data_IF_195770752457
#
_entry.id   IF_195770752457
#
_cell.length_a   1.000
_cell.length_b   1.000
_cell.length_c   1.000
_cell.angle_alpha   90.00
_cell.angle_beta   90.00
_cell.angle_gamma   90.00
#
_symmetry.space_group_name_H-M   'P 1'
#
loop_
_entity.id
_entity.type
_entity.pdbx_description
1 polymer ?
#
# COMPACT_ATOMS: atom_id res chain seq x y z
N UNK A 1 8.93 -7.17 17.10
CA UNK A 1 8.18 -7.37 15.86
C UNK A 1 8.93 -7.14 14.65
N UNK A 2 8.74 -7.63 13.35
CA UNK A 2 9.56 -7.33 12.20
C UNK A 2 8.61 -6.83 11.52
N UNK A 3 8.22 -5.68 11.56
CA UNK A 3 7.36 -4.54 10.86
C UNK A 3 7.27 -4.08 9.55
N UNK A 4 6.06 -4.59 8.14
CA UNK A 4 6.73 -3.70 6.76
C UNK A 4 5.75 -3.08 6.64
N UNK A 5 6.04 -1.65 6.52
CA UNK A 5 5.40 -0.42 6.43
C UNK A 5 5.21 -0.65 4.98
N UNK A 6 3.94 -0.58 4.17
CA UNK A 6 3.31 -0.68 2.85
C UNK A 6 2.67 0.96 2.70
N UNK A 7 3.17 1.86 1.93
CA UNK A 7 2.45 3.22 1.66
C UNK A 7 1.86 3.18 0.49
N UNK A 8 0.90 3.76 0.58
CA UNK A 8 0.05 3.66 -0.65
C UNK A 8 -1.55 4.29 -0.36
N UNK A 9 -1.73 4.76 -1.48
CA UNK A 9 -3.34 5.25 -1.28
C UNK A 9 -4.20 3.90 -1.38
N UNK A 10 -3.96 2.61 -1.67
CA UNK A 10 -5.13 1.64 -1.69
C UNK A 10 -6.33 2.27 -2.70
N UNK A 11 -6.80 2.43 -3.97
CA UNK A 11 -7.72 3.48 -4.38
C UNK A 11 -7.86 3.06 -5.70
N UNK A 12 -8.70 1.84 -5.96
CA UNK A 12 -8.82 0.34 -4.33
C UNK A 12 -7.35 0.04 -3.96
N UNK A 13 -7.54 -0.61 -3.14
CA UNK A 13 -6.78 -2.14 -2.45
C UNK A 13 -7.15 -3.21 -3.99
N UNK A 14 -6.40 -4.29 -3.92
CA UNK A 14 -6.65 -5.12 -5.25
C UNK A 14 -5.45 -6.01 -4.80
N UNK A 15 -5.48 -7.49 -5.12
CA UNK A 15 -5.14 -8.89 -5.25
C UNK A 15 -3.23 -8.45 -5.27
N UNK A 16 -2.54 -7.95 -5.84
CA UNK A 16 -1.34 -7.63 -6.10
C UNK A 16 -0.74 -7.03 -4.86
N UNK A 17 -1.89 -5.94 -4.07
CA UNK A 17 -1.59 -5.48 -2.66
C UNK A 17 -1.28 -6.44 -1.48
N UNK A 18 -2.55 -7.12 -1.50
CA UNK A 18 -2.45 -8.80 -0.59
C UNK A 18 -1.47 -9.79 -1.01
N UNK A 19 -1.48 -10.10 -2.19
CA UNK A 19 0.02 -10.99 -2.69
C UNK A 19 1.39 -10.68 -2.15
N UNK A 20 1.80 -9.66 -2.05
CA UNK A 20 2.60 -9.06 -1.32
C UNK A 20 2.95 -9.17 0.00
N UNK A 21 1.89 -8.67 0.73
CA UNK A 21 1.78 -8.70 2.30
C UNK A 21 1.60 -10.26 2.57
N UNK A 22 0.77 -11.04 2.16
CA UNK A 22 1.40 -12.69 2.01
C UNK A 22 2.15 -13.05 1.64
N UNK A 23 3.15 -12.75 1.18
CA UNK A 23 4.83 -13.76 0.37
C UNK A 23 5.44 -13.16 1.71
N UNK A 24 5.74 -11.86 2.03
CA UNK A 24 6.64 -11.23 2.83
C UNK A 24 6.46 -12.06 3.95
N UNK A 25 5.20 -12.44 4.57
CA UNK A 25 4.60 -13.19 5.93
C UNK A 25 5.24 -14.76 5.86
N UNK A 26 4.44 -15.16 4.88
CA UNK A 26 4.81 -16.89 4.87
C UNK A 26 6.37 -16.75 4.57
N UNK A 27 7.12 -16.09 4.02
CA UNK A 27 8.29 -15.91 3.72
C UNK A 27 9.51 -15.87 5.17
N UNK A 28 8.50 -15.45 6.12
CA UNK A 28 8.91 -14.98 7.75
C UNK A 28 10.12 -13.95 7.71
N UNK A 29 10.22 -13.06 6.35
CA UNK A 29 10.92 -11.64 5.99
C UNK A 29 10.23 -10.80 7.37
N UNK A 30 8.86 -10.59 7.51
CA UNK A 30 8.07 -9.93 8.36
C UNK A 30 7.15 -10.38 9.04
N UNK A 31 6.87 -10.13 10.01
CA UNK A 31 5.70 -10.79 11.38
C UNK A 31 4.72 -10.10 10.67
N UNK A 32 4.45 -8.46 10.47
CA UNK A 32 2.91 -7.78 10.30
C UNK A 32 3.04 -7.21 8.90
N UNK A 33 2.39 -6.76 8.28
CA UNK A 33 2.49 -5.88 7.27
C UNK A 33 1.36 -4.61 7.97
N UNK A 34 1.97 -3.26 8.12
CA UNK A 34 0.78 -2.24 8.26
C UNK A 34 0.55 -1.51 6.75
N UNK A 35 -0.46 -1.34 6.52
CA UNK A 35 -0.87 -0.44 5.30
C UNK A 35 -1.17 1.38 5.69
N UNK A 36 0.13 1.79 5.48
CA UNK A 36 0.15 3.50 5.57
C UNK A 36 -0.96 3.64 4.75
N UNK A 37 -2.20 4.23 5.05
CA UNK A 37 -2.62 5.04 4.14
C UNK A 37 -2.36 6.76 4.22
N UNK A 38 -2.39 6.85 2.60
CA UNK A 38 -1.99 7.97 2.32
C UNK A 38 -3.06 8.91 1.79
N UNK A 39 -3.43 9.72 2.30
CA UNK A 39 -4.52 10.73 2.36
C UNK A 39 -4.63 11.33 0.52
N UNK A 40 -3.34 11.83 0.42
CA UNK A 40 -3.22 12.72 -1.13
C UNK A 40 -1.60 12.43 -1.04
N UNK A 41 -1.15 11.88 -2.55
CA UNK A 41 -0.11 11.68 -2.71
C UNK A 41 0.27 12.37 -3.17
N UNK A 42 1.52 13.38 -2.94
CA UNK A 42 2.26 14.71 -3.31
C UNK A 42 2.48 14.14 -5.00
N UNK A 43 2.52 13.24 -5.63
CA UNK A 43 2.46 12.93 -6.93
C UNK A 43 1.67 12.90 -7.65
N UNK A 44 0.26 13.15 -6.90
CA UNK A 44 -1.01 12.22 -7.60
C UNK A 44 -1.65 13.77 -7.97
N UNK A 45 -1.33 15.03 -8.50
CA UNK A 45 -2.22 16.08 -7.92
C UNK A 45 -3.20 16.27 -8.96
N UNK A 46 -3.80 15.20 -9.74
CA UNK A 46 -4.87 15.55 -10.54
C UNK A 46 -5.81 14.15 -10.71
N UNK A 47 -5.79 13.60 -9.99
CA UNK A 47 -6.71 12.37 -10.01
C UNK A 47 -7.61 12.71 -8.72
N UNK A 48 -9.18 12.13 -9.19
CA UNK A 48 -9.96 12.09 -7.94
C UNK A 48 -10.10 11.16 -7.35
N UNK A 49 -9.13 11.24 -6.28
CA UNK A 49 -9.49 10.31 -5.10
C UNK A 49 -10.20 9.73 -4.37
N UNK A 50 -11.35 8.49 -4.14
CA UNK A 50 -12.09 8.50 -3.13
C UNK A 50 -11.75 9.13 -2.03
N UNK A 51 -12.57 9.30 -1.53
CA UNK A 51 -12.21 10.10 0.27
C UNK A 51 -11.74 8.79 0.94
N UNK A 52 -10.55 9.68 2.37
CA UNK A 52 -9.70 8.58 2.98
C UNK A 52 -10.60 7.80 3.83
N UNK A 53 -11.55 7.92 4.39
CA UNK A 53 -12.44 7.28 5.05
C UNK A 53 -12.62 6.64 4.59
N UNK A 54 -13.70 6.71 3.38
CA UNK A 54 -14.47 5.27 3.12
C UNK A 54 -13.41 4.34 2.33
N UNK A 55 -11.78 4.69 2.45
CA UNK A 55 -10.84 4.18 1.52
C UNK A 55 -10.53 2.73 2.63
N UNK A 56 -10.22 3.49 4.20
CA UNK A 56 -9.80 2.80 5.06
C UNK A 56 -10.92 1.99 5.31
N UNK A 57 -11.99 1.92 5.38
CA UNK A 57 -13.38 1.28 5.38
C UNK A 57 -12.95 0.01 4.76
N UNK A 58 -13.27 0.38 3.40
CA UNK A 58 -12.67 -0.70 2.55
C UNK A 58 -11.81 -1.46 2.52
N UNK A 59 -10.76 -0.78 3.42
CA UNK A 59 -9.53 -1.72 3.46
C UNK A 59 -9.41 -2.65 4.54
N UNK A 60 -10.24 -1.93 5.80
CA UNK A 60 -10.56 -2.90 7.09
C UNK A 60 -11.43 -3.68 6.44
N UNK A 61 -12.34 -4.05 5.85
CA UNK A 61 -13.08 -4.95 5.84
C UNK A 61 -12.59 -5.79 4.57
N UNK A 62 -11.84 -5.54 3.78
CA UNK A 62 -10.75 -6.87 2.63
C UNK A 62 -10.08 -7.26 3.91
N UNK A 63 -9.15 -6.93 4.65
CA UNK A 63 -8.09 -7.15 5.82
C UNK A 63 -8.81 -7.75 6.76
N UNK A 64 -9.77 -8.11 7.41
CA UNK A 64 -10.19 -8.58 8.36
C UNK A 64 -10.10 -9.93 8.77
N UNK A 65 -9.77 -10.30 7.35
CA UNK A 65 -8.99 -12.11 7.48
C UNK A 65 -7.83 -12.52 7.73
N UNK A 66 -6.72 -11.21 7.79
CA UNK A 66 -5.72 -11.36 7.73
C UNK A 66 -5.13 -11.16 9.15
N UNK A 67 -4.66 -11.97 9.87
CA UNK A 67 -4.65 -10.78 11.51
C UNK A 67 -2.80 -10.56 11.33
N UNK A 68 -2.28 -10.60 10.36
CA UNK A 68 -1.10 -10.12 9.77
C UNK A 68 -1.00 -8.53 9.08
N UNK A 69 -2.15 -8.38 8.54
CA UNK A 69 -2.63 -7.54 7.99
C UNK A 69 -3.06 -6.34 8.90
N UNK A 70 -2.42 -5.11 8.55
CA UNK A 70 -3.17 -3.68 9.53
C UNK A 70 -3.44 -2.38 9.00
N UNK A 71 -4.50 -1.68 9.08
CA UNK A 71 -5.10 -0.64 7.99
C UNK A 71 -3.91 0.22 9.08
N UNK A 72 -3.35 1.28 8.93
CA UNK A 72 -3.00 2.39 9.62
C UNK A 72 -3.41 4.16 9.13
N UNK A 73 -4.02 4.94 9.77
CA UNK A 73 -4.58 6.36 9.57
C UNK A 73 -3.60 7.06 9.71
N UNK A 74 -2.58 6.99 10.49
CA UNK A 74 -1.76 8.17 11.15
C UNK A 74 -1.51 9.53 10.31
N UNK A 75 -1.52 9.29 8.95
CA UNK A 75 -1.52 10.46 7.93
C UNK A 75 -2.54 11.07 7.79
N UNK A 76 -3.49 10.42 8.35
CA UNK A 76 -5.08 11.63 7.78
C UNK A 76 -5.11 13.07 9.17
N UNK A 77 -4.32 12.45 10.37
CA UNK A 77 -4.19 14.07 11.06
C UNK A 77 -2.52 14.79 11.26
N UNK A 78 -1.69 14.60 10.39
CA UNK A 78 -0.54 14.86 9.95
C UNK A 78 -1.09 16.20 9.01
N UNK A 79 0.34 17.00 9.22
CA UNK A 79 0.36 17.98 8.28
C UNK A 79 0.44 17.98 6.90
N UNK A 80 -0.45 18.54 5.59
CA UNK A 80 0.16 18.33 4.80
C UNK A 80 0.72 19.33 4.37
N UNK A 81 2.01 19.19 3.19
CA UNK A 81 2.19 17.53 2.45
C UNK A 81 2.59 15.95 3.34
N UNK A 82 2.26 15.07 3.31
CA UNK A 82 2.55 13.99 3.73
C UNK A 82 3.87 13.02 3.18
N UNK A 83 5.38 14.25 4.05
CA UNK A 83 6.24 13.01 3.64
C UNK A 83 6.59 12.10 4.16
N UNK A 84 6.94 10.85 3.70
CA UNK A 84 7.17 9.33 4.00
C UNK A 84 8.16 9.80 5.26
N UNK A 85 9.32 10.55 5.31
CA UNK A 85 10.41 10.60 6.47
C UNK A 85 9.50 10.65 7.73
N UNK A 86 8.19 11.80 7.84
CA UNK A 86 7.85 12.51 8.82
C UNK A 86 6.72 11.13 9.05
N UNK A 87 5.95 10.43 8.38
CA UNK A 87 5.13 9.58 8.98
C UNK A 87 6.50 8.62 9.34
N UNK A 88 7.21 8.19 9.03
CA UNK A 88 8.21 7.50 9.35
C UNK A 88 9.01 7.46 10.98
N UNK A 89 9.12 8.76 11.17
CA UNK A 89 9.37 9.28 12.69
C UNK A 89 7.98 9.20 13.73
N UNK A 90 7.12 9.57 13.32
CA UNK A 90 6.11 9.35 14.13
C UNK A 90 5.53 8.09 14.18
N UNK A 91 5.83 7.57 13.52
CA UNK A 91 5.07 5.57 13.24
C UNK A 91 6.22 5.01 15.09
N UNK A 92 7.73 5.65 14.48
CA UNK A 92 8.18 5.23 15.74
C UNK A 92 8.83 5.64 16.76
N UNK A 93 8.22 6.94 16.88
CA UNK A 93 7.84 7.56 18.26
C UNK A 93 6.23 6.74 18.83
N UNK A 94 5.32 6.41 18.09
CA UNK A 94 4.61 5.93 18.97
C UNK A 94 4.52 4.34 19.18
N UNK A 95 5.47 3.82 18.39
CA UNK A 95 5.30 2.05 18.29
C UNK A 95 7.30 1.82 18.57
N UNK A 96 7.66 2.38 19.57
CA UNK A 96 9.22 2.18 19.40
C UNK A 96 9.83 1.09 19.66
N UNK A 97 9.10 -0.23 20.13
CA UNK A 97 9.49 -1.52 20.40
C UNK A 97 9.87 -2.45 18.99
N UNK A 98 9.46 -1.42 18.05
CA UNK A 98 9.15 -2.75 16.76
C UNK A 98 10.20 -2.19 15.66
N UNK A 99 10.92 -3.20 15.14
CA UNK A 99 11.79 -3.08 13.78
C UNK A 99 11.37 -2.99 12.42
N UNK A 100 11.46 -1.62 11.70
CA UNK A 100 10.40 -1.62 10.81
C UNK A 100 11.71 -1.36 9.21
N UNK A 101 10.17 -2.41 8.38
CA UNK A 101 10.93 -2.06 7.12
C UNK A 101 10.23 -1.61 5.85
N UNK A 102 10.27 -1.20 5.18
CA UNK A 102 9.90 -0.21 4.09
C UNK A 102 9.40 -1.05 2.56
N UNK A 103 7.88 -0.96 2.33
CA UNK A 103 7.87 -1.86 1.28
C UNK A 103 7.07 -1.34 0.43
N UNK A 104 7.90 -1.27 -0.86
CA UNK A 104 7.60 -0.31 -1.93
C UNK A 104 7.77 -0.73 -3.71
N UNK A 105 6.93 -0.48 -4.16
CA UNK A 105 7.46 -1.10 -5.43
C UNK A 105 9.05 -0.23 -6.06
N UNK A 106 9.15 -1.35 -7.07
CA UNK A 106 10.78 -1.04 -7.74
C UNK A 106 10.73 0.46 -8.76
N UNK A 107 9.35 0.87 -9.15
CA UNK A 107 9.72 2.05 -9.51
C UNK A 107 9.68 3.23 -8.31
N UNK A 108 9.37 2.93 -7.51
CA UNK A 108 9.56 4.09 -6.18
C UNK A 108 10.65 4.10 -5.88
N UNK A 109 11.50 2.69 -5.95
CA UNK A 109 12.67 2.47 -5.21
C UNK A 109 13.89 3.07 -5.78
N UNK A 110 14.00 2.80 -7.47
CA UNK A 110 14.65 3.55 -8.22
C UNK A 110 14.44 5.32 -8.37
N UNK A 111 13.38 6.05 -7.97
CA UNK A 111 13.30 7.11 -7.47
C UNK A 111 13.43 7.33 -6.14
N UNK A 112 13.59 6.88 -5.17
CA UNK A 112 13.96 6.85 -3.87
C UNK A 112 14.66 8.49 -3.35
N UNK A 113 16.17 8.51 -4.03
CA UNK A 113 16.72 9.45 -3.75
C UNK A 113 16.24 10.79 -4.11
N UNK A 114 14.84 11.11 -4.91
CA UNK A 114 14.34 12.46 -5.15
C UNK A 114 13.19 12.76 -3.93
N UNK A 115 12.93 11.51 -2.92
CA UNK A 115 12.21 12.06 -1.84
C UNK A 115 12.95 12.78 -0.64
N UNK A 116 12.26 13.64 0.23
CA UNK A 116 12.20 14.63 0.45
C UNK A 116 13.52 14.24 1.90
N UNK A 117 14.50 14.12 2.46
CA UNK A 117 15.00 13.29 3.18
C UNK A 117 15.38 11.71 3.32
N UNK A 118 15.56 11.74 2.14
CA UNK A 118 15.96 10.17 1.38
C UNK A 118 16.83 9.55 2.38
N UNK A 119 18.16 10.40 2.58
CA UNK A 119 19.19 10.11 3.53
C UNK A 119 18.98 9.11 4.60
N UNK A 120 18.20 9.99 5.51
CA UNK A 120 17.25 9.72 6.91
C UNK A 120 16.39 8.55 6.60
N UNK A 121 15.95 8.20 5.39
CA UNK A 121 15.23 6.48 5.32
C UNK A 121 15.92 5.96 5.03
N UNK A 122 17.24 5.64 3.93
CA UNK A 122 17.88 4.76 3.74
C UNK A 122 19.02 4.42 4.90
N UNK A 123 19.20 5.09 5.70
CA UNK A 123 19.75 4.96 6.64
C UNK A 123 19.29 4.39 8.15
N UNK A 124 18.06 4.26 8.34
CA UNK A 124 17.14 4.11 9.59
C UNK A 124 16.16 3.04 9.27
N UNK A 125 15.69 2.43 7.98
CA UNK A 125 14.60 1.31 7.77
C UNK A 125 15.44 0.34 6.02
N UNK A 126 15.30 -0.68 6.51
CA UNK A 126 15.60 -1.53 5.46
C UNK A 126 14.40 -1.03 4.80
N UNK A 127 14.70 -1.11 3.21
CA UNK A 127 14.15 -1.22 1.93
C UNK A 127 13.79 -2.63 1.32
N UNK A 128 12.36 -3.21 1.39
CA UNK A 128 11.98 -4.04 0.54
C UNK A 128 11.60 -3.74 -0.65
N UNK A 129 12.09 -4.20 -1.70
CA UNK A 129 11.18 -3.77 -3.00
C UNK A 129 10.73 -4.95 -3.92
N UNK A 130 9.53 -4.43 -4.46
CA UNK A 130 9.31 -5.49 -5.38
C UNK A 130 8.64 -5.31 -7.10
N UNK A 131 9.27 -6.23 -7.44
CA UNK A 131 9.47 -5.60 -9.27
C UNK A 131 7.72 -5.60 -9.31
N UNK A 132 7.61 -4.25 -10.49
CA UNK A 132 6.32 -4.54 -11.02
C UNK A 132 6.12 -4.65 -12.17
N UNK A 133 7.36 -5.72 -12.78
CA UNK A 133 7.05 -6.74 -14.46
C UNK A 133 7.09 -7.76 -14.01
N UNK A 134 6.91 -8.23 -15.06
CA UNK A 134 7.71 -10.21 -14.80
C UNK A 134 8.82 -9.92 -15.44
N UNK A 135 9.42 -8.88 -15.67
CA UNK A 135 10.70 -9.07 -16.30
C UNK A 135 12.01 -9.24 -15.34
N UNK A 136 11.81 -8.43 -13.86
CA UNK A 136 12.54 -8.95 -12.81
C UNK A 136 12.36 -9.52 -12.42
N UNK A 137 13.39 -11.01 -12.65
CA UNK A 137 13.31 -11.95 -11.88
C UNK A 137 14.02 -11.68 -10.13
N UNK A 138 13.26 -11.68 -9.56
CA UNK A 138 13.35 -11.45 -7.59
C UNK A 138 13.12 -13.39 -6.89
N UNK A 139 13.87 -13.47 -6.39
CA UNK A 139 13.22 -15.26 -5.36
C UNK A 139 12.41 -14.62 -4.63
N UNK A 140 12.02 -13.55 -3.74
CA UNK A 140 10.86 -13.45 -2.76
C UNK A 140 9.48 -13.47 -3.73
N UNK A 141 9.33 -12.67 -4.68
CA UNK A 141 8.20 -12.20 -5.51
C UNK A 141 8.19 -13.24 -7.10
N UNK A 142 8.19 -13.90 -7.08
CA UNK A 142 8.08 -15.10 -8.58
C UNK A 142 6.57 -15.26 -9.05
N UNK A 143 5.37 -14.94 -8.24
CA UNK A 143 4.13 -14.92 -8.90
C UNK A 143 3.72 -12.90 -8.90
N UNK A 144 4.05 -12.69 -9.62
CA UNK A 144 3.58 -11.13 -10.02
C UNK A 144 2.31 -11.13 -10.13
N UNK A 145 1.59 -10.37 -9.52
CA UNK A 145 -0.12 -9.71 -9.93
C UNK A 145 -0.05 -8.28 -10.55
N UNK A 146 -0.05 -8.58 -12.09
CA UNK A 146 -0.15 -7.75 -13.10
C UNK A 146 -1.22 -7.09 -13.15
N UNK A 147 -1.69 -6.21 -12.27
CA UNK A 147 -3.00 -5.14 -11.70
C UNK A 147 -2.77 -4.16 -10.97
N UNK A 148 -3.11 -3.04 -11.31
CA UNK A 148 -2.57 -1.54 -10.64
C UNK A 148 -4.13 -1.04 -10.50
N UNK A 149 -4.08 -0.11 -9.42
CA UNK A 149 -5.73 0.57 -8.62
C UNK A 149 -5.87 1.13 -9.97
N UNK A 150 -5.20 2.02 -10.93
CA UNK A 150 -5.57 2.66 -12.23
C UNK A 150 -6.22 1.96 -13.21
N UNK A 151 -5.86 0.69 -13.45
CA UNK A 151 -6.65 -0.17 -14.78
C UNK A 151 -7.66 -0.38 -13.61
N UNK A 152 -7.57 -0.73 -12.93
CA UNK A 152 -9.02 -1.06 -11.68
C UNK A 152 -9.79 -0.14 -11.98
N UNK A 153 -9.93 1.25 -12.25
CA UNK A 153 -10.73 1.76 -11.91
C UNK A 153 -11.40 1.84 -13.50
N UNK A 154 -10.14 1.89 -14.43
CA UNK A 154 -10.83 1.65 -15.77
C UNK A 154 -11.84 1.12 -15.70
N UNK A 155 -11.46 -0.37 -15.31
CA UNK A 155 -12.38 -1.19 -15.69
C UNK A 155 -14.08 -1.21 -15.14
N UNK A 156 -14.09 -0.60 -13.69
CA UNK A 156 -15.39 -0.18 -12.94
C UNK A 156 -15.88 0.93 -14.13
N UNK A 157 -15.45 1.61 -14.54
CA UNK A 157 -15.71 3.15 -15.29
C UNK A 157 -16.12 2.11 -16.93
N UNK A 158 -15.57 1.20 -17.06
CA UNK A 158 -16.23 0.27 -18.57
C UNK A 158 -16.76 -0.30 -18.43
N UNK A 159 -17.51 -0.66 -16.96
CA UNK A 159 -18.78 -1.68 -16.76
C UNK A 159 -18.05 -3.04 -16.22
N UNK A 160 -16.72 -3.03 -16.50
CA UNK A 160 -15.83 -4.55 -16.53
C UNK A 160 -15.86 -5.18 -15.16
N UNK A 161 -15.88 -6.41 -15.44
CA UNK A 161 -15.96 -7.29 -14.38
C UNK A 161 -14.19 -6.82 -13.43
N UNK A 162 -14.03 -6.66 -12.47
CA UNK A 162 -13.03 -6.65 -11.19
C UNK A 162 -12.48 -7.87 -10.42
N UNK A 163 -13.41 -8.69 -10.59
CA UNK A 163 -14.05 -9.86 -9.65
C UNK A 163 -12.61 -10.35 -9.38
N UNK A 164 -11.73 -10.97 -10.12
CA UNK A 164 -10.37 -11.36 -10.72
C UNK A 164 -9.15 -10.15 -10.26
N UNK A 165 -9.32 -9.14 -9.44
CA UNK A 165 -8.41 -8.33 -9.78
C UNK A 165 -8.48 -8.11 -8.39
N UNK A 166 -9.25 -7.43 -7.13
CA UNK A 166 -9.96 -7.29 -5.89
C UNK A 166 -10.12 -8.33 -5.20
N UNK A 167 -10.28 -8.34 -3.97
CA UNK A 167 -10.65 -9.33 -2.63
C UNK A 167 -12.15 -9.08 -2.84
N UNK A 168 -13.23 -10.11 -2.78
CA UNK A 168 -14.58 -9.92 -2.60
C UNK A 168 -15.21 -9.18 -2.25
N UNK A 169 -14.72 -8.37 -0.48
CA UNK A 169 -15.38 -7.58 -0.01
C UNK A 169 -14.98 -5.98 -0.87
N UNK A 170 -13.91 -5.48 -1.14
CA UNK A 170 -13.52 -4.55 -2.32
C UNK A 170 -14.68 -4.81 -2.92
N UNK A 171 -14.62 -5.58 -4.11
CA UNK A 171 -15.94 -5.72 -5.42
C UNK A 171 -17.11 -5.39 -4.57
N UNK A 172 -17.90 -6.18 -3.56
CA UNK A 172 -18.63 -5.36 -3.16
C UNK A 172 -18.60 -4.05 -2.51
N UNK A 173 -18.00 -3.74 -1.50
CA UNK A 173 -17.99 -2.14 -1.25
C UNK A 173 -17.65 -1.20 -2.35
N UNK A 174 -17.49 -1.15 -3.63
CA UNK A 174 -17.20 -0.36 -4.76
C UNK A 174 -18.95 -0.12 -5.33
N UNK A 175 -19.10 -1.57 -5.69
CA UNK A 175 -20.71 -1.90 -5.86
C UNK A 175 -21.69 -0.94 -5.01
N UNK A 176 -21.71 -1.71 -4.06
CA UNK A 176 -22.74 -0.90 -2.98
C UNK A 176 -22.35 0.78 -3.06
N UNK A 177 -21.54 1.32 -2.65
CA UNK A 177 -20.95 2.57 -2.50
C UNK A 177 -20.64 3.54 -4.34
N UNK A 178 -21.24 2.94 -5.14
CA UNK A 178 -21.11 3.01 -6.77
C UNK A 178 -19.55 4.06 -6.59
N UNK A 179 -18.34 3.30 -6.58
CA UNK A 179 -17.43 4.09 -6.83
C UNK A 179 -17.09 3.86 -8.41
N UNK A 180 -16.05 4.87 -8.76
CA UNK A 180 -15.17 4.95 -9.78
C UNK A 180 -16.07 5.04 -10.79
N UNK A 181 -17.78 4.87 -10.85
CA UNK A 181 -18.27 4.58 -11.60
C UNK A 181 -18.75 6.32 -12.92
#
# INVERSE_FOLDING_TARGET
MKIGLFFGTFDPLHNGHIGICKKLFEKKIIDEVWLVLTPLSPHKKSEKIVDKYLRLDMINEAIDQFLYIKALDIEFKMQKPNYTFLTLKEIKKKFPSNNYSIIMGEDNFIKIDTWKNSSYIKSNFQIISYPRSSKSVDSVFNNFYDVSSTEIRNLVKNKSDISQYVPNEVNRFIKEKSLYA
#
